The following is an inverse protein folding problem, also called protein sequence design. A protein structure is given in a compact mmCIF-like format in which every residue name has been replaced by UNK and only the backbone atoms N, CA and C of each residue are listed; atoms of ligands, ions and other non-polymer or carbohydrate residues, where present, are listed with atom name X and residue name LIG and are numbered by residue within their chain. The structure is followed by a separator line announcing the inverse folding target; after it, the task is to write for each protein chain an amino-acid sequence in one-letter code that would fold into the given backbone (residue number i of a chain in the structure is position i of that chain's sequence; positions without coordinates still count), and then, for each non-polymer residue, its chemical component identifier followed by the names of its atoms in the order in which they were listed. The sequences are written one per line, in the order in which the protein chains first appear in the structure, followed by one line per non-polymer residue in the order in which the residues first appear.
data_IF_666917377101
#
_entry.id   IF_666917377101
#
_cell.length_a   1.000
_cell.length_b   1.000
_cell.length_c   1.000
_cell.angle_alpha   90.00
_cell.angle_beta   90.00
_cell.angle_gamma   90.00
#
_symmetry.space_group_name_H-M   'P 1'
#
loop_
_entity.id
_entity.type
_entity.pdbx_description
1 polymer ?
#
# COMPACT_ATOMS: atom_id res chain seq x y z
N UNK A 1 5.03 22.70 -10.57
CA UNK A 1 6.34 22.35 -9.71
C UNK A 1 7.46 21.18 -10.08
N UNK A 2 7.97 20.75 -10.06
CA UNK A 2 8.48 19.07 -9.93
C UNK A 2 7.36 18.93 -8.50
N UNK A 3 6.47 17.96 -9.04
CA UNK A 3 6.00 17.14 -7.97
C UNK A 3 7.08 16.04 -8.34
N UNK A 4 8.09 16.41 -6.96
CA UNK A 4 9.11 15.12 -7.04
C UNK A 4 8.60 13.86 -6.61
N UNK A 5 8.38 13.13 -7.12
CA UNK A 5 8.06 11.28 -7.29
C UNK A 5 9.16 11.03 -5.87
N UNK A 6 8.33 10.66 -4.58
CA UNK A 6 9.15 10.34 -3.48
C UNK A 6 8.76 8.63 -3.22
N UNK A 7 9.22 8.50 -2.45
CA UNK A 7 8.51 6.93 -1.47
C UNK A 7 7.62 7.00 -1.17
N UNK A 8 6.60 8.13 -1.25
CA UNK A 8 5.51 8.80 -0.23
C UNK A 8 4.74 8.70 -1.21
N UNK A 9 4.95 8.83 -2.83
CA UNK A 9 3.95 9.86 -3.66
C UNK A 9 2.97 8.26 -4.20
N UNK A 10 1.40 8.44 -3.98
CA UNK A 10 0.73 7.48 -3.74
C UNK A 10 0.72 6.92 -5.22
N UNK A 11 1.78 6.87 -6.11
CA UNK A 11 2.09 6.04 -7.51
C UNK A 11 1.17 4.66 -7.51
N UNK A 12 0.51 4.21 -7.91
CA UNK A 12 0.22 2.71 -8.32
C UNK A 12 1.03 1.98 -8.28
N UNK A 13 1.73 0.38 -8.72
CA UNK A 13 2.75 0.05 -9.32
C UNK A 13 2.34 -1.50 -9.11
N UNK A 14 2.92 -2.17 -10.31
CA UNK A 14 2.93 -3.88 -10.38
C UNK A 14 3.91 -4.18 -9.63
N UNK A 15 3.84 -5.29 -8.69
CA UNK A 15 5.42 -5.48 -7.80
C UNK A 15 6.47 -6.30 -9.39
N UNK A 16 5.73 -6.93 -10.01
CA UNK A 16 6.36 -7.30 -11.69
C UNK A 16 7.14 -5.79 -12.25
N UNK A 17 6.22 -5.02 -12.27
CA UNK A 17 7.38 -3.89 -12.77
C UNK A 17 8.41 -3.12 -11.64
N UNK A 18 8.26 -3.74 -10.66
CA UNK A 18 9.21 -2.96 -9.49
C UNK A 18 10.61 -4.14 -9.59
N UNK A 19 10.04 -4.99 -9.42
CA UNK A 19 11.26 -6.22 -10.04
C UNK A 19 12.20 -6.60 -11.50
N UNK A 20 11.40 -6.05 -12.26
CA UNK A 20 11.67 -5.71 -13.62
C UNK A 20 12.84 -4.61 -13.44
N UNK A 21 12.69 -3.32 -12.73
CA UNK A 21 13.27 -2.40 -12.69
C UNK A 21 14.61 -2.54 -11.62
N UNK A 22 14.66 -3.75 -10.85
CA UNK A 22 15.49 -4.25 -9.91
C UNK A 22 16.45 -4.58 -10.83
N UNK A 23 16.25 -5.48 -11.43
CA UNK A 23 17.05 -6.58 -12.67
C UNK A 23 17.57 -5.87 -13.28
N UNK A 24 16.80 -4.35 -14.29
CA UNK A 24 17.47 -3.86 -15.64
C UNK A 24 18.84 -2.99 -14.16
N UNK A 25 18.68 -2.87 -13.01
CA UNK A 25 19.62 -1.25 -12.53
C UNK A 25 20.80 -2.70 -11.82
N UNK A 26 20.71 -3.67 -11.76
CA UNK A 26 21.73 -4.52 -11.56
C UNK A 26 22.27 -5.32 -12.48
N UNK A 27 21.74 -5.05 -13.75
CA UNK A 27 22.44 -5.52 -14.95
C UNK A 27 23.29 -4.35 -15.51
N UNK A 28 23.07 -2.95 -15.03
CA UNK A 28 24.38 -1.76 -15.28
C UNK A 28 25.60 -2.10 -15.07
N UNK A 29 26.66 -1.32 -15.37
CA UNK A 29 27.79 -1.61 -14.86
C UNK A 29 27.83 -0.23 -13.89
N UNK A 30 27.89 0.70 -13.90
CA UNK A 30 27.63 1.27 -12.51
C UNK A 30 27.16 1.52 -11.21
N UNK A 31 26.02 -0.24 -11.64
CA UNK A 31 26.10 -0.66 -10.22
C UNK A 31 26.45 -1.88 -9.71
N UNK A 32 27.76 -2.22 -9.12
CA UNK A 32 28.79 -3.24 -9.31
C UNK A 32 28.11 -3.12 -7.67
N UNK A 33 28.65 -1.55 -6.75
CA UNK A 33 28.36 -1.75 -5.66
C UNK A 33 27.25 -1.77 -5.06
N UNK A 34 26.21 -1.49 -5.05
CA UNK A 34 24.70 -1.62 -4.89
C UNK A 34 24.44 -3.28 -5.42
N UNK A 35 25.00 -4.02 -6.35
CA UNK A 35 24.30 -5.40 -6.37
C UNK A 35 23.64 -6.16 -5.70
N UNK A 36 24.60 -6.29 -4.73
CA UNK A 36 24.62 -7.25 -3.31
C UNK A 36 22.81 -6.65 -2.75
N UNK A 37 23.07 -5.39 -2.58
CA UNK A 37 21.93 -4.63 -2.00
C UNK A 37 20.48 -4.81 -2.28
N UNK A 38 20.81 -4.69 -4.20
CA UNK A 38 19.68 -4.66 -5.00
C UNK A 38 19.09 -6.73 -4.94
N UNK A 39 20.03 -7.23 -4.78
CA UNK A 39 19.93 -8.47 -4.87
C UNK A 39 18.96 -8.88 -3.32
N UNK A 40 19.48 -8.50 -2.36
CA UNK A 40 18.72 -8.51 -0.87
C UNK A 40 17.41 -8.46 -1.13
N UNK A 41 17.34 -7.11 -1.95
CA UNK A 41 15.87 -6.28 -1.69
C UNK A 41 14.95 -7.35 -2.31
N UNK A 42 15.79 -7.61 -3.97
CA UNK A 42 14.88 -8.76 -4.55
C UNK A 42 14.15 -9.88 -3.92
N UNK A 43 15.07 -10.48 -3.26
CA UNK A 43 14.92 -11.78 -2.76
C UNK A 43 13.90 -11.43 -1.47
N UNK A 44 13.88 -10.29 -0.90
CA UNK A 44 12.30 -9.97 -0.07
C UNK A 44 11.49 -10.31 -0.40
N UNK A 45 11.56 -9.15 -1.48
CA UNK A 45 9.93 -8.81 -2.15
C UNK A 45 9.46 -10.04 -2.64
N UNK A 46 10.29 -11.16 -3.00
CA UNK A 46 10.02 -12.45 -3.73
C UNK A 46 9.17 -13.21 -2.97
N UNK A 47 9.94 -13.59 -1.72
CA UNK A 47 9.79 -13.89 -0.68
C UNK A 47 8.51 -13.83 -0.03
N UNK A 48 7.64 -12.43 0.42
CA UNK A 48 6.54 -11.68 0.63
C UNK A 48 5.84 -11.86 -0.48
N UNK A 49 6.13 -11.99 -1.05
CA UNK A 49 5.38 -12.25 -2.42
C UNK A 49 4.51 -13.65 -2.77
N UNK A 50 5.50 -14.60 -2.40
CA UNK A 50 4.74 -15.95 -2.41
C UNK A 50 4.48 -16.36 -1.27
N UNK A 51 4.90 -15.84 0.31
CA UNK A 51 4.19 -16.00 1.13
C UNK A 51 2.15 -16.64 0.98
N UNK A 52 2.04 -17.58 1.36
CA UNK A 52 0.77 -18.12 1.50
C UNK A 52 -0.38 -16.63 2.13
N UNK A 53 0.48 -16.55 3.34
CA UNK A 53 -0.42 -15.23 4.06
C UNK A 53 -0.64 -14.26 3.65
N UNK A 54 0.22 -13.55 2.22
CA UNK A 54 -0.17 -12.46 1.73
C UNK A 54 -0.85 -12.92 0.29
N UNK A 55 -1.14 -14.14 0.25
CA UNK A 55 -1.98 -14.48 -0.76
C UNK A 55 -2.98 -13.11 -1.48
N UNK A 56 -3.79 -12.67 -0.34
CA UNK A 56 -4.79 -11.80 -0.65
C UNK A 56 -4.41 -10.60 -1.26
N UNK A 57 -3.28 -10.24 -1.48
CA UNK A 57 -2.73 -9.12 -1.52
C UNK A 57 -2.13 -9.09 -3.40
N UNK A 58 -1.53 -10.17 -3.42
CA UNK A 58 -0.67 -10.45 -4.27
C UNK A 58 -1.45 -11.53 -5.64
N UNK A 59 -2.69 -12.13 -5.25
CA UNK A 59 -2.86 -13.17 -6.11
C UNK A 59 -4.34 -12.70 -7.27
N UNK A 60 -4.61 -11.49 -7.11
CA UNK A 60 -5.84 -10.75 -7.84
C UNK A 60 -5.03 -10.52 -9.26
N UNK A 61 -5.63 -10.66 -10.38
CA UNK A 61 -5.07 -10.62 -11.43
C UNK A 61 -6.14 -9.84 -12.42
N UNK A 62 -7.07 -8.99 -11.77
CA UNK A 62 -8.11 -8.25 -12.24
C UNK A 62 -8.32 -7.31 -11.42
N UNK A 63 -7.49 -5.68 -11.23
CA UNK A 63 -8.00 -4.62 -10.61
C UNK A 63 -8.63 -3.88 -11.77
N UNK A 64 -9.84 -3.72 -11.47
CA UNK A 64 -10.86 -3.02 -12.20
C UNK A 64 -11.04 -1.40 -11.71
N UNK A 65 -10.52 -1.65 -10.18
CA UNK A 65 -10.60 -0.57 -9.24
C UNK A 65 -9.59 0.43 -10.08
N UNK A 66 -10.10 1.87 -9.77
CA UNK A 66 -9.19 3.02 -9.21
C UNK A 66 -9.00 3.65 -8.35
N UNK A 67 -7.91 4.54 -7.82
CA UNK A 67 -7.60 4.30 -6.70
C UNK A 67 -8.08 5.67 -5.89
N UNK A 68 -8.70 6.75 -6.48
CA UNK A 68 -9.55 7.53 -6.63
C UNK A 68 -10.97 6.28 -6.10
N UNK A 69 -11.60 5.69 -6.47
CA UNK A 69 -12.91 5.04 -6.56
C UNK A 69 -12.94 4.42 -4.67
N UNK A 70 -11.32 3.51 -4.63
CA UNK A 70 -10.94 2.91 -3.73
C UNK A 70 -11.04 4.03 -2.35
N UNK A 71 -10.50 4.92 -2.35
CA UNK A 71 -10.30 5.82 -1.88
C UNK A 71 -11.24 6.32 -0.83
N UNK A 72 -11.94 6.66 -2.04
CA UNK A 72 -13.87 7.53 -2.29
C UNK A 72 -14.60 6.31 -1.24
N UNK A 73 -14.41 5.44 -1.80
CA UNK A 73 -15.15 4.58 -1.06
C UNK A 73 -14.60 3.89 0.45
N UNK A 74 -13.42 4.00 0.89
CA UNK A 74 -13.09 3.41 2.20
C UNK A 74 -13.08 4.52 3.17
N UNK A 75 -12.93 5.87 3.21
CA UNK A 75 -13.19 7.30 3.48
C UNK A 75 -14.52 7.53 3.23
N UNK A 76 -15.33 7.86 2.60
CA UNK A 76 -16.72 7.79 1.99
C UNK A 76 -16.30 9.16 1.88
N UNK A 77 -15.42 9.76 0.53
CA UNK A 77 -15.66 10.67 0.36
C UNK A 77 -15.81 10.89 -1.43
N UNK A 78 -17.16 11.69 -1.15
CA UNK A 78 -18.14 12.00 -1.11
C UNK A 78 -18.97 11.40 -0.02
N UNK A 79 -19.55 11.47 1.10
CA UNK A 79 -20.23 10.65 1.90
C UNK A 79 -21.70 10.01 1.51
N UNK A 80 -22.10 10.40 0.00
CA UNK A 80 -23.60 9.96 0.27
C UNK A 80 -24.65 9.86 0.93
N UNK A 81 -24.72 9.73 2.47
CA UNK A 81 -25.25 9.81 3.06
C UNK A 81 -25.02 7.84 4.04
N UNK A 82 -23.88 7.73 4.04
CA UNK A 82 -23.02 6.74 4.49
C UNK A 82 -21.77 7.09 4.93
N UNK A 83 -21.71 7.65 6.39
CA UNK A 83 -20.32 8.53 6.86
C UNK A 83 -19.20 7.03 7.07
N UNK A 84 -19.88 6.22 7.73
CA UNK A 84 -19.01 4.91 8.35
C UNK A 84 -18.33 4.05 7.11
N UNK A 85 -17.28 3.39 7.32
CA UNK A 85 -16.83 2.08 6.74
C UNK A 85 -16.57 1.14 7.87
N UNK A 86 -16.71 0.26 8.10
CA UNK A 86 -16.27 -0.85 9.06
C UNK A 86 -15.68 -1.89 8.28
N UNK A 87 -14.39 -2.29 8.75
CA UNK A 87 -13.59 -3.70 8.21
C UNK A 87 -13.88 -4.30 9.01
N UNK A 88 -14.24 -5.83 8.82
CA UNK A 88 -14.76 -6.61 9.34
C UNK A 88 -12.99 -7.65 8.91
N UNK A 89 -12.17 -8.14 9.83
CA UNK A 89 -10.98 -8.39 9.90
C UNK A 89 -11.42 -10.35 10.80
N UNK A 90 -12.32 -10.22 10.83
CA UNK A 90 -12.25 -11.63 11.70
C UNK A 90 -12.13 -12.87 10.81
N UNK A 91 -10.76 -13.69 11.20
CA UNK A 91 -10.60 -14.50 10.46
C UNK A 91 -8.93 -14.28 9.55
N UNK A 92 -9.11 -13.13 9.86
CA UNK A 92 -7.46 -13.11 9.23
C UNK A 92 -6.30 -12.83 10.14
N UNK A 93 -4.82 -13.43 9.76
CA UNK A 93 -4.22 -13.62 10.34
C UNK A 93 -3.67 -12.38 11.30
N UNK A 94 -3.21 -12.10 12.54
CA UNK A 94 -3.07 -10.93 13.02
C UNK A 94 -1.50 -9.82 12.45
N UNK A 95 -0.82 -10.66 11.60
CA UNK A 95 0.30 -10.10 10.76
C UNK A 95 -0.63 -9.69 9.61
N UNK A 96 -1.59 -10.08 9.43
CA UNK A 96 -2.15 -9.34 8.10
C UNK A 96 -3.26 -7.79 8.53
N UNK A 97 -3.93 -8.18 9.70
CA UNK A 97 -4.64 -7.12 10.29
C UNK A 97 -3.36 -6.27 10.68
N UNK A 98 -2.08 -6.06 10.77
CA UNK A 98 -1.44 -5.16 11.44
C UNK A 98 -0.96 -4.46 9.55
N UNK A 99 -0.92 -5.18 8.75
CA UNK A 99 -0.74 -4.68 7.51
C UNK A 99 -1.69 -3.81 7.24
N UNK A 100 -2.54 -4.50 7.39
CA UNK A 100 -3.84 -3.56 6.85
C UNK A 100 -4.50 -2.35 7.49
N UNK A 101 -4.31 -2.30 8.89
CA UNK A 101 -4.28 -1.32 9.41
C UNK A 101 -3.39 -0.12 9.10
N UNK A 102 -2.06 -0.53 9.03
CA UNK A 102 -0.52 0.60 9.08
C UNK A 102 -1.07 1.29 7.70
N UNK A 103 -1.83 0.22 6.19
CA UNK A 103 -1.87 0.77 5.63
C UNK A 103 -3.09 1.82 5.20
N UNK A 104 -4.18 1.59 6.32
CA UNK A 104 -5.48 2.48 5.93
C UNK A 104 -4.85 3.85 6.87
N UNK A 105 -4.28 3.39 8.00
CA UNK A 105 -4.05 4.55 8.89
C UNK A 105 -2.98 5.88 7.74
N UNK A 106 -2.17 5.17 7.13
CA UNK A 106 -0.99 5.81 6.36
C UNK A 106 -2.05 6.96 5.33
N UNK A 107 -3.13 6.42 4.50
CA UNK A 107 -3.82 6.68 3.80
C UNK A 107 -5.00 7.60 4.51
N UNK A 108 -5.43 7.28 5.56
CA UNK A 108 -5.90 8.39 6.33
C UNK A 108 -5.51 10.24 6.54
N UNK A 109 -4.10 9.46 7.18
CA UNK A 109 -3.48 10.63 7.50
C UNK A 109 -2.82 10.88 6.23
N UNK A 110 -2.63 10.83 4.97
CA UNK A 110 -2.18 11.77 3.54
C UNK A 110 -3.98 12.41 3.44
N UNK A 111 -4.39 11.63 3.21
CA UNK A 111 -5.87 12.46 2.69
C UNK A 111 -6.47 13.15 3.58
N UNK A 112 -5.84 13.35 5.09
CA UNK A 112 -6.50 14.35 6.34
C UNK A 112 -5.62 15.14 5.97
N UNK A 113 -4.16 15.56 5.72
CA UNK A 113 -2.92 15.89 5.81
C UNK A 113 -3.23 17.08 4.13
N UNK A 114 -3.27 16.14 2.93
CA UNK A 114 -3.70 16.80 1.77
C UNK A 114 -5.19 17.52 1.86
N UNK A 115 -6.15 17.30 2.35
CA UNK A 115 -7.44 18.18 2.91
C UNK A 115 -7.15 19.76 3.29
N UNK A 116 -6.26 19.88 4.18
CA UNK A 116 -5.89 21.48 4.73
C UNK A 116 -6.96 21.73 5.70
N UNK A 117 -7.81 20.45 6.44
CA UNK A 117 -8.57 20.77 7.17
C UNK A 117 -9.84 20.99 7.18
N UNK A 118 -10.35 20.68 5.49
CA UNK A 118 -11.46 20.71 4.67
C UNK A 118 -11.94 19.30 5.79
N UNK A 119 -11.37 18.03 5.60
CA UNK A 119 -11.83 16.83 5.92
C UNK A 119 -11.52 16.12 7.39
N UNK A 120 -12.97 15.83 8.27
CA UNK A 120 -12.59 15.44 9.32
C UNK A 120 -12.99 13.83 9.15
N UNK A 121 -12.05 12.99 9.88
CA UNK A 121 -12.24 11.72 9.56
C UNK A 121 -11.40 11.23 10.65
N UNK A 122 -12.46 10.30 11.40
CA UNK A 122 -11.80 9.40 12.54
C UNK A 122 -11.34 8.09 11.97
N UNK A 123 -10.31 7.55 12.16
CA UNK A 123 -9.45 6.05 12.32
C UNK A 123 -9.98 5.45 13.22
N UNK A 124 -10.50 4.68 13.68
CA UNK A 124 -10.96 3.51 15.43
C UNK A 124 -10.25 2.17 14.82
N UNK A 125 -9.42 1.91 15.89
CA UNK A 125 -8.79 0.09 15.89
C UNK A 125 -9.23 -0.19 17.50
N UNK A 126 -10.14 -1.16 16.84
CA UNK A 126 -11.20 -1.64 18.65
C UNK A 126 -9.86 -2.80 19.32
N UNK A 127 -9.47 -3.44 18.52
CA UNK A 127 -8.24 -4.33 19.11
C UNK A 127 -6.52 -3.59 19.18
N UNK A 128 -6.33 -2.25 19.48
CA UNK A 128 -5.31 -1.44 19.14
C UNK A 128 -3.91 -2.11 20.22
N UNK A 129 -4.56 -2.66 21.13
CA UNK A 129 -3.50 -3.52 22.03
C UNK A 129 -2.87 -4.98 21.20
N UNK A 130 -3.31 -5.01 20.50
CA UNK A 130 -2.69 -6.85 19.57
C UNK A 130 -1.41 -6.32 18.77
#
# INVERSE_FOLDING_TARGET
GNDALTADTPVPYRIADLLKQIDERMGMLESKNDRPTLKSLKTRIESAAADPRYRFMFNSRLIEDTIHETIGNIFRVPHHGRPVTCFEMAGMPSEVVNSVCSVLARLAFDLALWSEGKLQLLFLCEEAHR
#
